data_IF_042544776983
#
_entry.id   IF_042544776983
#
_cell.length_a   1.000
_cell.length_b   1.000
_cell.length_c   1.000
_cell.angle_alpha   90.00
_cell.angle_beta   90.00
_cell.angle_gamma   90.00
#
_symmetry.space_group_name_H-M   'P 1'
#
loop_
_entity.id
_entity.type
_entity.pdbx_description
1 polymer ?
#
# COMPACT_ATOMS: atom_id res chain seq x y z
N UNK A 1 28.11 8.28 -14.64
CA UNK A 1 29.43 8.23 -13.84
C UNK A 1 29.16 9.10 -12.88
N UNK A 2 29.17 11.00 -13.25
CA UNK A 2 29.71 11.72 -12.13
C UNK A 2 28.46 12.39 -11.49
N UNK A 3 27.47 12.31 -12.13
CA UNK A 3 25.85 12.29 -11.03
C UNK A 3 25.91 11.31 -10.23
N UNK A 4 26.11 10.18 -10.15
CA UNK A 4 26.23 8.93 -9.03
C UNK A 4 27.32 9.59 -7.88
N UNK A 5 28.61 10.01 -8.33
CA UNK A 5 29.87 10.34 -7.67
C UNK A 5 28.91 11.65 -6.66
N UNK A 6 28.45 12.74 -7.25
CA UNK A 6 27.72 13.74 -6.65
C UNK A 6 26.83 13.51 -5.85
N UNK A 7 26.10 12.01 -6.29
CA UNK A 7 24.79 12.12 -5.36
C UNK A 7 26.06 10.92 -3.74
N UNK A 8 26.55 10.31 -4.01
CA UNK A 8 27.58 9.92 -2.93
C UNK A 8 27.69 10.53 -2.02
N UNK A 9 29.01 11.45 -2.78
CA UNK A 9 29.28 12.67 -2.23
C UNK A 9 28.75 13.59 -1.49
N UNK A 10 27.34 13.65 -1.93
CA UNK A 10 27.15 14.89 -0.98
C UNK A 10 25.79 14.47 -0.28
N UNK A 11 25.50 13.43 -0.59
CA UNK A 11 23.83 13.17 0.56
C UNK A 11 24.37 11.60 0.89
N UNK A 12 25.14 10.76 0.83
CA UNK A 12 25.65 9.47 1.58
C UNK A 12 26.91 9.76 2.26
N UNK A 13 26.47 8.97 3.25
CA UNK A 13 27.59 8.43 4.17
C UNK A 13 28.01 7.13 4.56
N UNK A 14 29.68 6.34 4.26
CA UNK A 14 29.79 5.08 4.43
C UNK A 14 30.04 4.91 5.71
N UNK A 15 28.52 3.66 5.83
CA UNK A 15 28.60 3.49 7.68
C UNK A 15 29.20 2.12 7.76
N UNK A 16 29.21 1.06 7.05
CA UNK A 16 30.23 -0.03 7.28
C UNK A 16 30.71 -0.46 5.92
N UNK A 17 31.69 -1.15 5.44
CA UNK A 17 32.32 -1.39 4.30
C UNK A 17 32.42 -0.92 2.76
N UNK A 18 30.84 -1.54 2.61
CA UNK A 18 30.69 -0.87 1.25
C UNK A 18 28.67 -0.87 1.61
N UNK A 19 28.51 -0.60 2.63
CA UNK A 19 27.03 -0.21 3.01
C UNK A 19 27.22 1.10 3.25
N UNK A 20 26.17 2.29 2.86
CA UNK A 20 26.35 3.41 2.60
C UNK A 20 24.67 4.22 2.93
N UNK A 21 24.66 5.03 3.91
CA UNK A 21 23.57 5.28 4.27
C UNK A 21 23.25 6.96 4.10
N UNK A 22 21.68 7.62 4.23
CA UNK A 22 21.84 8.57 4.23
C UNK A 22 22.31 9.68 5.19
N UNK A 23 23.30 10.69 5.08
CA UNK A 23 23.86 11.24 5.76
C UNK A 23 22.77 12.24 6.70
N UNK A 24 22.94 12.59 8.09
CA UNK A 24 21.82 13.10 9.18
C UNK A 24 21.11 13.89 8.75
N UNK A 25 21.73 15.16 7.71
CA UNK A 25 20.96 16.03 7.41
C UNK A 25 20.46 15.83 5.87
N UNK A 26 20.10 15.06 5.61
CA UNK A 26 19.11 13.87 4.40
C UNK A 26 18.03 13.39 4.60
N UNK A 27 18.30 12.67 5.88
CA UNK A 27 17.38 11.24 5.98
C UNK A 27 16.42 11.73 6.28
N UNK A 28 15.61 12.31 6.03
CA UNK A 28 14.33 12.60 5.76
C UNK A 28 13.45 13.20 4.41
N UNK A 29 12.91 12.66 4.06
CA UNK A 29 11.95 13.82 2.41
C UNK A 29 11.93 14.58 2.73
N UNK A 30 11.69 15.52 3.86
CA UNK A 30 11.86 17.09 4.35
C UNK A 30 12.96 17.42 4.35
N UNK A 31 14.09 16.92 4.62
CA UNK A 31 15.44 17.63 4.64
C UNK A 31 15.77 17.58 3.22
N UNK A 32 15.31 16.71 2.21
CA UNK A 32 15.95 16.31 0.94
C UNK A 32 14.82 17.52 0.14
N UNK A 33 13.96 17.52 0.41
CA UNK A 33 12.91 18.73 0.20
C UNK A 33 13.17 20.13 0.07
N UNK A 34 13.95 20.55 1.61
CA UNK A 34 14.59 22.05 1.82
C UNK A 34 15.90 22.32 0.96
N UNK A 35 16.35 20.95 0.59
CA UNK A 35 17.64 20.85 -0.03
C UNK A 35 17.41 21.21 -1.52
N UNK A 36 15.80 20.94 -2.08
CA UNK A 36 15.66 21.16 -3.34
C UNK A 36 14.73 22.32 -3.93
N UNK A 37 14.85 23.33 -2.26
CA UNK A 37 13.72 24.14 -2.67
C UNK A 37 14.12 25.10 -3.72
N UNK A 38 13.44 25.26 -3.98
CA UNK A 38 12.84 26.40 -5.62
C UNK A 38 13.90 25.47 -7.05
N UNK A 39 14.71 24.40 -6.99
CA UNK A 39 14.99 23.46 -7.94
C UNK A 39 13.76 22.95 -8.58
N UNK A 40 13.16 23.39 -10.13
CA UNK A 40 12.26 22.56 -11.05
C UNK A 40 12.71 22.06 -12.08
N UNK A 41 14.49 22.28 -12.10
CA UNK A 41 14.51 21.56 -13.32
C UNK A 41 14.43 19.84 -13.81
N UNK A 42 14.40 18.87 -14.70
CA UNK A 42 14.13 17.58 -14.69
C UNK A 42 15.10 17.12 -13.62
N UNK A 43 15.99 17.42 -13.87
CA UNK A 43 17.28 16.76 -13.30
C UNK A 43 17.39 17.18 -11.49
N UNK A 44 17.05 17.69 -11.22
CA UNK A 44 16.77 18.19 -9.83
C UNK A 44 15.59 17.27 -8.97
N UNK A 45 14.76 17.31 -10.17
CA UNK A 45 13.28 16.54 -9.82
C UNK A 45 13.57 15.00 -9.70
N UNK A 46 14.28 14.26 -10.74
CA UNK A 46 14.79 13.35 -10.85
C UNK A 46 15.33 12.79 -9.98
N UNK A 47 16.56 13.45 -9.06
CA UNK A 47 17.85 13.16 -8.48
C UNK A 47 17.00 13.42 -7.04
N UNK A 48 15.66 14.03 -6.55
CA UNK A 48 14.92 14.44 -5.63
C UNK A 48 14.17 12.86 -5.36
N UNK A 49 13.57 12.73 -6.06
CA UNK A 49 12.60 11.67 -6.04
C UNK A 49 13.50 9.90 -6.00
N UNK A 50 14.76 10.04 -6.58
CA UNK A 50 15.99 9.10 -6.49
C UNK A 50 16.57 8.96 -4.83
N UNK A 51 16.52 10.21 -4.36
CA UNK A 51 16.98 10.15 -2.88
C UNK A 51 15.82 9.56 -2.38
N UNK A 52 14.15 10.26 -2.36
CA UNK A 52 13.46 9.70 -1.57
C UNK A 52 13.23 8.00 -1.90
N UNK A 53 12.99 6.95 -3.19
CA UNK A 53 13.04 6.18 -3.06
C UNK A 53 14.25 4.94 -1.74
N UNK A 54 15.81 5.72 -1.85
CA UNK A 54 16.69 5.60 -1.03
C UNK A 54 16.04 5.43 0.17
N UNK A 55 15.39 6.45 0.62
CA UNK A 55 15.03 7.03 1.80
C UNK A 55 13.74 5.91 2.74
N UNK A 56 13.09 5.41 1.50
CA UNK A 56 12.12 4.51 1.49
C UNK A 56 11.98 3.05 1.59
N UNK A 57 13.34 3.03 1.10
CA UNK A 57 14.10 1.10 0.96
C UNK A 57 14.13 1.04 2.48
N UNK A 58 13.64 0.65 2.91
CA UNK A 58 13.73 -0.05 4.62
C UNK A 58 12.88 -1.35 5.07
N UNK A 59 13.22 -2.00 5.74
CA UNK A 59 12.51 -3.24 5.77
C UNK A 59 11.57 -3.05 7.12
N UNK A 60 11.61 -1.58 7.76
CA UNK A 60 10.97 -1.59 9.39
C UNK A 60 10.80 -0.15 9.18
N UNK A 61 9.33 0.62 9.40
CA UNK A 61 8.99 2.03 9.92
C UNK A 61 9.32 1.90 11.51
N UNK A 62 9.63 2.94 11.93
CA UNK A 62 9.71 3.27 13.42
C UNK A 62 7.82 3.90 13.57
N UNK A 63 7.86 3.06 15.18
CA UNK A 63 6.45 3.64 15.29
C UNK A 63 6.48 5.31 15.60
N UNK A 64 5.42 6.33 15.56
CA UNK A 64 5.37 7.70 15.14
C UNK A 64 5.17 7.64 17.03
N UNK A 65 4.57 7.35 18.19
CA UNK A 65 4.13 6.95 19.32
C UNK A 65 5.44 6.54 20.14
N UNK A 66 6.14 5.58 19.41
CA UNK A 66 7.02 4.57 20.29
C UNK A 66 8.10 4.32 19.51
N UNK A 67 9.28 5.08 20.00
CA UNK A 67 10.29 5.03 18.89
C UNK A 67 11.09 3.65 19.20
N UNK A 68 11.09 3.06 20.31
CA UNK A 68 11.47 1.85 20.28
C UNK A 68 10.74 0.60 19.51
N UNK A 69 9.46 0.60 18.88
CA UNK A 69 8.68 -0.45 18.48
C UNK A 69 8.82 -0.05 16.46
N UNK A 70 8.51 -1.13 15.78
CA UNK A 70 9.01 -0.83 14.54
C UNK A 70 7.63 -1.37 14.01
N UNK A 71 7.45 -1.39 12.70
CA UNK A 71 6.37 -1.88 12.17
C UNK A 71 6.68 -2.06 10.61
N UNK A 72 6.58 -3.49 10.23
CA UNK A 72 7.21 -4.09 8.75
C UNK A 72 6.56 -3.25 7.95
N UNK A 73 7.43 -2.73 7.39
CA UNK A 73 6.96 -1.83 5.79
C UNK A 73 6.43 -2.77 4.78
N UNK A 74 5.22 -2.26 4.03
CA UNK A 74 4.01 -2.93 3.38
C UNK A 74 4.68 -2.96 1.84
N UNK A 75 4.62 -3.92 1.16
CA UNK A 75 5.14 -4.39 0.08
C UNK A 75 6.54 -4.45 -0.57
N UNK A 76 7.39 -4.44 1.36
CA UNK A 76 8.43 -4.62 0.87
C UNK A 76 9.38 -5.72 0.06
N UNK A 77 8.86 -6.65 0.09
CA UNK A 77 9.24 -7.64 -0.67
C UNK A 77 9.56 -7.31 -2.39
N UNK A 78 9.31 -5.75 -2.71
CA UNK A 78 9.04 -5.74 -3.88
C UNK A 78 10.24 -4.50 -4.15
N UNK A 79 11.12 -4.60 -2.83
CA UNK A 79 12.22 -3.23 -2.89
C UNK A 79 13.58 -4.28 -2.90
N UNK A 80 14.63 -3.96 -3.38
CA UNK A 80 16.12 -3.84 -3.63
C UNK A 80 16.50 -4.69 -1.99
N UNK A 81 16.22 -3.89 -1.04
CA UNK A 81 16.82 -4.09 0.49
C UNK A 81 16.05 -5.52 0.81
N UNK A 82 14.84 -5.73 0.06
CA UNK A 82 14.93 -7.30 0.42
C UNK A 82 15.58 -8.33 -0.54
N UNK A 83 15.39 -8.02 -1.86
CA UNK A 83 16.26 -8.74 -2.38
C UNK A 83 17.94 -9.03 -2.36
N UNK A 84 18.11 -8.65 -1.38
CA UNK A 84 19.73 -8.66 -0.72
C UNK A 84 19.85 -9.42 0.52
N UNK A 85 18.45 -10.09 0.62
CA UNK A 85 18.74 -10.64 2.09
C UNK A 85 19.00 -11.83 1.84
N UNK A 86 19.65 -12.46 2.68
CA UNK A 86 19.60 -14.60 2.24
C UNK A 86 18.57 -15.03 2.50
N UNK A 87 18.23 -16.30 1.78
CA UNK A 87 16.86 -16.90 2.12
C UNK A 87 16.30 -17.62 3.74
N UNK A 88 17.16 -17.43 4.46
CA UNK A 88 16.76 -17.63 5.71
C UNK A 88 16.43 -16.14 6.39
N UNK A 89 16.45 -15.18 6.25
CA UNK A 89 16.41 -13.56 6.35
C UNK A 89 15.14 -13.14 5.74
N UNK A 90 14.61 -13.80 4.83
CA UNK A 90 13.63 -13.50 3.75
C UNK A 90 12.76 -14.15 4.65
N UNK A 91 13.02 -15.56 4.75
CA UNK A 91 12.31 -16.31 5.63
C UNK A 91 11.61 -16.08 6.96
N UNK A 92 12.51 -15.51 7.67
CA UNK A 92 12.28 -14.76 9.11
C UNK A 92 11.36 -13.22 8.79
N UNK A 93 11.70 -12.77 8.12
CA UNK A 93 10.88 -11.39 7.90
C UNK A 93 9.45 -11.86 7.35
N UNK A 94 9.28 -12.96 5.89
CA UNK A 94 8.14 -12.96 5.66
C UNK A 94 7.31 -13.92 6.90
N UNK A 95 7.99 -14.48 8.04
CA UNK A 95 7.10 -15.07 9.06
C UNK A 95 6.68 -14.10 9.63
N UNK A 96 7.17 -12.69 10.20
CA UNK A 96 6.96 -11.75 10.81
C UNK A 96 5.87 -10.80 10.30
N UNK A 97 6.30 -10.43 9.17
CA UNK A 97 5.12 -9.97 8.20
C UNK A 97 3.85 -10.78 7.93
N UNK A 98 4.02 -12.36 7.81
CA UNK A 98 2.64 -12.79 8.04
C UNK A 98 2.03 -12.64 9.20
N UNK A 99 2.80 -13.08 10.51
CA UNK A 99 1.88 -12.66 11.62
C UNK A 99 1.53 -11.35 11.94
N UNK A 100 1.88 -10.21 11.63
CA UNK A 100 1.97 -8.79 11.50
C UNK A 100 0.83 -8.55 11.16
N UNK A 101 0.47 -8.82 10.06
CA UNK A 101 -0.20 -8.41 9.18
C UNK A 101 -1.72 -9.12 8.74
N UNK A 102 -1.68 -10.67 9.00
CA UNK A 102 -2.51 -11.65 8.82
C UNK A 102 -2.92 -12.25 9.60
N UNK A 103 -2.10 -12.57 11.01
CA UNK A 103 -2.90 -12.54 12.10
C UNK A 103 -2.98 -11.60 13.58
N UNK A 104 -1.90 -11.02 13.54
CA UNK A 104 -2.35 -9.91 15.12
C UNK A 104 -2.99 -8.61 14.36
N UNK A 105 -3.04 -7.87 13.26
CA UNK A 105 -4.11 -6.97 12.41
C UNK A 105 -5.38 -7.48 12.39
N UNK A 106 -5.24 -8.45 11.78
CA UNK A 106 -6.88 -9.05 12.03
C UNK A 106 -8.00 -8.94 13.19
N UNK A 107 -7.09 -9.36 14.28
CA UNK A 107 -7.89 -9.38 15.88
C UNK A 107 -7.67 -7.74 15.93
N UNK A 108 -6.61 -6.85 15.85
CA UNK A 108 -6.72 -5.78 16.20
C UNK A 108 -8.06 -4.73 15.20
N UNK A 109 -7.95 -5.02 14.07
CA UNK A 109 -9.14 -4.50 13.28
C UNK A 109 -10.76 -5.13 13.64
N UNK A 110 -10.50 -6.40 13.96
CA UNK A 110 -11.44 -6.41 14.61
C UNK A 110 -12.26 -6.05 15.94
N UNK A 111 -11.66 -5.92 16.70
CA UNK A 111 -11.68 -5.41 18.19
C UNK A 111 -12.11 -3.66 17.73
N UNK A 112 -11.12 -3.31 16.70
CA UNK A 112 -11.59 -1.67 17.35
C UNK A 112 -12.62 -1.58 16.18
N UNK A 113 -12.99 -2.64 15.05
CA UNK A 113 -14.26 -1.92 14.29
C UNK A 113 -15.81 -2.50 14.96
N UNK A 114 -15.60 -3.74 16.34
CA UNK A 114 -16.92 -3.70 16.91
C UNK A 114 -17.26 -2.71 18.01
N UNK A 115 -15.61 -1.94 18.43
CA UNK A 115 -16.32 -0.97 18.89
C UNK A 115 -17.12 0.55 18.65
N UNK A 116 -17.15 0.49 17.14
CA UNK A 116 -17.68 1.46 16.61
C UNK A 116 -18.99 1.26 15.34
N UNK A 117 -18.35 0.23 14.63
CA UNK A 117 -19.22 0.24 13.56
C UNK A 117 -20.59 -0.07 13.90
N UNK A 118 -20.76 -0.92 14.94
CA UNK A 118 -21.91 -1.29 15.90
C UNK A 118 -23.27 -0.39 16.19
N UNK A 119 -22.17 1.08 16.79
CA UNK A 119 -22.96 2.38 17.00
C UNK A 119 -23.40 2.86 15.45
N UNK A 120 -22.60 3.23 14.84
CA UNK A 120 -22.77 3.25 13.36
C UNK A 120 -24.13 3.18 12.32
N UNK A 121 -24.38 1.24 12.70
CA UNK A 121 -25.16 1.15 11.69
C UNK A 121 -26.64 1.57 12.60
N UNK A 122 -26.78 1.34 13.66
CA UNK A 122 -27.98 1.51 14.75
C UNK A 122 -27.96 3.12 14.93
N UNK A 123 -27.48 4.05 14.51
CA UNK A 123 -27.68 5.44 14.41
C UNK A 123 -28.45 5.65 13.04
N UNK A 124 -28.87 5.05 12.16
CA UNK A 124 -29.48 5.43 11.05
C UNK A 124 -30.51 4.17 10.61
N UNK A 125 -31.55 4.16 9.77
CA UNK A 125 -31.99 3.80 8.61
C UNK A 125 -31.39 3.84 7.42
N UNK A 126 -30.96 4.50 7.29
CA UNK A 126 -30.08 4.00 6.10
C UNK A 126 -29.23 2.99 5.47
N UNK A 127 -29.36 2.47 4.55
CA UNK A 127 -28.64 1.71 3.95
C UNK A 127 -26.97 2.28 4.65
N UNK A 128 -26.08 0.74 4.60
CA UNK A 128 -24.34 1.13 5.16
C UNK A 128 -24.02 0.61 4.16
N UNK A 129 -22.89 1.43 3.34
CA UNK A 129 -21.94 0.81 2.08
C UNK A 129 -21.13 1.02 2.74
N UNK A 130 -20.03 -0.33 2.65
CA UNK A 130 -18.46 -0.17 2.87
C UNK A 130 -17.60 -0.40 1.71
N UNK A 131 -16.70 0.34 2.01
CA UNK A 131 -15.70 0.31 0.70
C UNK A 131 -14.87 -0.79 1.37
N UNK A 132 -14.41 -1.63 0.79
CA UNK A 132 -13.31 -3.06 1.18
C UNK A 132 -12.45 -3.63 0.66
N UNK A 133 -11.70 -2.78 0.04
CA UNK A 133 -10.69 -2.70 -1.12
C UNK A 133 -9.21 -2.95 -0.90
N UNK A 134 -8.24 -3.50 -1.48
CA UNK A 134 -7.14 -3.27 -0.94
C UNK A 134 -6.73 -4.63 -0.40
N UNK A 135 -5.39 -4.42 0.46
CA UNK A 135 -5.61 -5.57 1.70
C UNK A 135 -6.11 -5.62 3.00
N UNK A 136 -7.48 -6.21 2.76
CA UNK A 136 -8.69 -6.18 3.76
C UNK A 136 -7.97 -7.26 5.15
N UNK A 137 -8.45 -7.31 6.22
CA UNK A 137 -8.38 -8.36 7.59
C UNK A 137 -9.62 -9.22 6.50
N UNK A 138 -9.07 -10.81 7.28
CA UNK A 138 -9.90 -11.62 7.05
C UNK A 138 -11.26 -11.14 7.90
N UNK A 139 -11.12 -11.15 9.06
CA UNK A 139 -12.53 -10.15 9.89
C UNK A 139 -13.49 -9.57 9.25
N UNK A 140 -13.14 -8.98 7.78
CA UNK A 140 -13.86 -7.59 7.29
C UNK A 140 -15.19 -8.46 6.98
N UNK A 141 -15.09 -8.98 5.99
CA UNK A 141 -16.41 -9.84 5.22
C UNK A 141 -17.58 -9.93 6.69
N UNK A 142 -16.89 -10.85 7.64
CA UNK A 142 -17.94 -11.33 8.56
C UNK A 142 -18.22 -10.27 9.58
N UNK A 143 -17.57 -9.37 9.87
CA UNK A 143 -17.85 -8.20 10.63
C UNK A 143 -19.08 -7.27 9.57
N UNK A 144 -18.82 -7.26 8.12
CA UNK A 144 -19.85 -6.75 7.23
C UNK A 144 -21.33 -7.49 7.32
N UNK A 145 -21.45 -9.02 7.05
CA UNK A 145 -22.29 -9.72 7.18
C UNK A 145 -22.82 -9.36 8.42
N UNK A 146 -22.24 -9.88 9.30
CA UNK A 146 -23.14 -9.33 11.23
C UNK A 146 -23.91 -8.18 11.40
N UNK A 147 -23.12 -6.91 10.57
CA UNK A 147 -23.40 -5.51 10.77
C UNK A 147 -24.31 -5.08 9.42
N UNK A 148 -25.06 -5.74 8.94
CA UNK A 148 -25.31 -5.36 7.61
C UNK A 148 -24.95 -4.40 7.19
N UNK A 149 -23.61 -4.52 6.98
CA UNK A 149 -23.09 -3.64 5.68
C UNK A 149 -22.59 -4.40 4.31
N UNK A 150 -22.83 -3.34 3.21
CA UNK A 150 -23.18 -4.17 2.13
C UNK A 150 -21.35 -3.74 1.48
N UNK A 151 -20.25 -5.07 0.91
CA UNK A 151 -19.41 -4.40 0.71
C UNK A 151 -19.42 -3.88 -0.82
N UNK A 152 -18.49 -3.60 -1.35
CA UNK A 152 -18.25 -2.84 -2.93
C UNK A 152 -17.64 -4.16 -3.57
N UNK A 153 -17.92 -4.59 -4.55
CA UNK A 153 -18.12 -5.15 -5.84
C UNK A 153 -17.76 -4.35 -7.46
N UNK A 154 -16.63 -4.55 -7.45
CA UNK A 154 -16.09 -3.37 -8.74
C UNK A 154 -15.74 -4.64 -9.72
N UNK A 155 -16.47 -4.91 -10.83
CA UNK A 155 -16.55 -5.80 -11.81
C UNK A 155 -14.66 -5.62 -12.62
N UNK A 156 -14.80 -4.51 -12.62
CA UNK A 156 -12.98 -4.07 -13.45
C UNK A 156 -11.85 -4.56 -12.35
N UNK A 157 -12.21 -4.40 -11.43
CA UNK A 157 -10.96 -4.55 -10.40
C UNK A 157 -11.37 -5.64 -9.51
N UNK A 158 -11.53 -6.73 -9.92
CA UNK A 158 -12.31 -8.30 -8.81
C UNK A 158 -11.50 -8.58 -7.78
N UNK A 159 -11.74 -8.69 -6.57
CA UNK A 159 -11.12 -9.13 -5.29
C UNK A 159 -10.15 -9.95 -4.70
N UNK A 160 -10.25 -10.96 -6.69
CA UNK A 160 -9.92 -11.95 -6.53
C UNK A 160 -8.67 -11.79 -7.82
N UNK A 161 -7.28 -12.15 -7.35
CA UNK A 161 -6.52 -11.63 -8.18
C UNK A 161 -6.36 -12.44 -9.74
N UNK A 162 -6.94 -13.93 -9.25
CA UNK A 162 -7.11 -15.02 -10.36
C UNK A 162 -7.75 -14.44 -11.64
N UNK A 163 -9.01 -13.07 -11.14
CA UNK A 163 -9.43 -13.21 -12.15
C UNK A 163 -9.24 -11.35 -12.88
N UNK A 164 -9.22 -11.52 -14.04
CA UNK A 164 -9.31 -10.62 -14.63
C UNK A 164 -10.45 -9.44 -14.70
N UNK A 165 -11.50 -10.04 -14.70
CA UNK A 165 -13.11 -9.37 -14.13
C UNK A 165 -13.80 -10.17 -13.26
N UNK A 166 -14.43 -9.28 -12.35
CA UNK A 166 -15.81 -10.42 -11.60
C UNK A 166 -16.54 -10.87 -11.91
N UNK A 167 -16.72 -11.59 -11.44
CA UNK A 167 -18.37 -12.37 -11.77
C UNK A 167 -19.04 -12.34 -11.01
N UNK A 168 -20.27 -11.58 -11.76
CA UNK A 168 -21.42 -11.04 -11.26
C UNK A 168 -22.01 -12.31 -10.12
N UNK A 169 -21.88 -13.34 -10.82
CA UNK A 169 -22.50 -14.53 -9.81
C UNK A 169 -22.15 -14.78 -8.68
N UNK A 170 -21.30 -14.53 -8.07
CA UNK A 170 -19.96 -14.62 -7.38
C UNK A 170 -20.20 -13.74 -6.50
N UNK A 171 -20.51 -12.37 -6.61
CA UNK A 171 -20.57 -10.87 -5.56
C UNK A 171 -21.73 -11.62 -4.58
N UNK A 172 -21.35 -11.50 -3.13
CA UNK A 172 -22.56 -11.46 -1.93
C UNK A 172 -23.58 -10.69 -2.43
N UNK A 173 -24.60 -11.32 -1.98
CA UNK A 173 -26.00 -10.74 -1.80
C UNK A 173 -26.37 -9.42 -1.54
N UNK A 174 -25.28 -9.18 -0.25
CA UNK A 174 -25.19 -7.88 0.14
C UNK A 174 -23.91 -7.15 0.06
N UNK A 175 -23.77 -6.62 -1.36
CA UNK A 175 -23.38 -6.04 -2.14
C UNK A 175 -23.57 -4.50 -3.04
N UNK A 176 -22.86 -3.35 -2.88
CA UNK A 176 -23.09 -2.66 -4.10
C UNK A 176 -21.89 -3.02 -5.44
N UNK A 177 -22.70 -3.63 -6.35
CA UNK A 177 -21.57 -3.76 -8.00
C UNK A 177 -22.12 -2.69 -8.76
N UNK A 178 -20.75 -2.15 -9.10
CA UNK A 178 -20.80 -1.51 -9.77
C UNK A 178 -19.29 -1.96 -10.77
N UNK A 179 -19.15 -0.85 -12.57
CA UNK A 179 -18.32 -1.34 -13.29
C UNK A 179 -16.82 -0.80 -12.85
N UNK A 180 -17.27 0.76 -12.55
CA UNK A 180 -15.89 1.52 -11.65
C UNK A 180 -16.18 2.26 -11.25
N UNK A 181 -15.38 2.61 -10.44
CA UNK A 181 -15.45 3.76 -9.26
C UNK A 181 -15.00 5.73 -9.92
N UNK A 182 -15.03 6.25 -8.81
CA UNK A 182 -14.74 7.94 -9.37
C UNK A 182 -12.81 7.93 -9.50
N UNK A 183 -12.60 6.86 -9.03
CA UNK A 183 -10.81 6.51 -8.88
C UNK A 183 -10.59 5.96 -9.72
N UNK A 184 -11.38 5.56 -10.73
CA UNK A 184 -10.74 4.33 -12.06
C UNK A 184 -11.33 5.69 -13.66
N UNK A 185 -11.25 4.96 -14.81
CA UNK A 185 -11.50 5.67 -15.90
C UNK A 185 -12.90 5.37 -15.80
N UNK A 186 -13.52 6.36 -16.90
CA UNK A 186 -15.32 6.20 -17.10
C UNK A 186 -14.67 4.69 -18.15
N UNK A 187 -16.38 4.40 -18.00
CA UNK A 187 -16.83 2.73 -18.67
C UNK A 187 -16.33 3.28 -20.22
N UNK A 188 -16.85 4.32 -20.39
CA UNK A 188 -16.05 5.43 -22.39
C UNK A 188 -14.65 4.97 -22.27
N UNK A 189 -13.86 5.54 -21.32
CA UNK A 189 -12.66 6.15 -21.62
C UNK A 189 -11.52 4.74 -21.50
N UNK A 190 -12.35 4.16 -20.37
CA UNK A 190 -11.44 2.38 -20.29
C UNK A 190 -11.67 1.99 -21.75
N UNK A 191 -12.89 1.68 -22.07
CA UNK A 191 -13.41 1.07 -23.25
C UNK A 191 -12.80 1.28 -24.41
N UNK A 192 -12.42 2.34 -24.61
CA UNK A 192 -11.19 3.22 -26.09
C UNK A 192 -10.14 3.17 -25.87
N UNK A 193 -9.67 2.85 -24.63
CA UNK A 193 -8.00 3.00 -23.98
C UNK A 193 -7.16 1.62 -24.48
N UNK A 194 -7.92 0.46 -24.45
CA UNK A 194 -7.20 -0.59 -24.48
C UNK A 194 -8.11 -1.68 -25.23
N UNK A 195 -8.33 -1.75 -26.06
CA UNK A 195 -9.36 -2.62 -27.07
C UNK A 195 -8.88 -4.52 -26.88
N UNK A 196 -7.79 -4.65 -26.74
CA UNK A 196 -7.42 -6.00 -26.12
C UNK A 196 -8.17 -6.31 -25.01
N UNK A 197 -7.86 -5.11 -24.00
CA UNK A 197 -8.33 -5.67 -22.93
C UNK A 197 -9.98 -5.73 -22.86
N UNK A 198 -10.55 -4.87 -23.45
CA UNK A 198 -12.06 -4.59 -23.69
C UNK A 198 -12.91 -6.13 -24.25
N UNK A 199 -12.27 -6.33 -25.32
CA UNK A 199 -12.52 -7.88 -25.82
C UNK A 199 -12.47 -8.94 -25.20
N UNK A 200 -11.57 -9.10 -23.93
CA UNK A 200 -11.91 -10.60 -22.69
C UNK A 200 -13.10 -10.19 -21.60
N UNK A 201 -14.04 -8.45 -22.26
CA UNK A 201 -15.07 -8.56 -21.00
C UNK A 201 -15.88 -9.13 -22.04
N UNK A 202 -16.21 -9.41 -22.85
CA UNK A 202 -16.80 -10.37 -23.52
C UNK A 202 -17.49 -11.82 -23.87
#
# INVERSE_FOLDING_TARGET
>A
YEKAVFVKDTFLQNSHDDIWEMRPEYDTQRKVEAWFAGKKDDESVNMREGLYTLISNVLFVPDRKNPSTYHPRIAVQSDFIFDRLSDSEKEAFNRLYNHYYYQRHNQFWYHEAMKKLPMLTQCTSMLVCGEDLGMVPDCVPWVMEQLQILSLEIQRMPKNPAYEFGHLWEYPLRSVCTISTHDMATLRGWWEEDPELTAKYY
#
